data_IF_571325046643
#
_entry.id   IF_571325046643
#
_cell.length_a   1.000
_cell.length_b   1.000
_cell.length_c   1.000
_cell.angle_alpha   90.00
_cell.angle_beta   90.00
_cell.angle_gamma   90.00
#
_symmetry.space_group_name_H-M   'P 1'
#
loop_
_entity.id
_entity.type
_entity.pdbx_description
1 polymer ?
#
# COMPACT_ATOMS: atom_id res chain seq x y z
N UNK A 1 3.81 -14.56 19.77
CA UNK A 1 3.87 -15.95 18.18
C UNK A 1 4.48 -15.06 17.34
N UNK A 2 5.24 -15.94 16.93
CA UNK A 2 6.27 -15.40 15.93
C UNK A 2 5.30 -15.99 14.69
N UNK A 3 5.18 -14.97 14.07
CA UNK A 3 3.95 -15.00 12.64
C UNK A 3 5.19 -15.87 11.80
N UNK A 4 5.28 -16.88 11.06
CA UNK A 4 5.71 -17.20 10.35
C UNK A 4 5.15 -17.31 8.56
N UNK A 5 5.95 -15.86 8.59
CA UNK A 5 5.31 -15.35 7.14
C UNK A 5 6.39 -15.16 6.22
N UNK A 6 6.33 -15.71 5.04
CA UNK A 6 7.76 -15.78 4.30
C UNK A 6 8.02 -14.56 3.59
N UNK A 7 9.11 -14.34 2.86
CA UNK A 7 8.85 -12.97 2.37
C UNK A 7 8.11 -13.30 0.71
N UNK A 8 7.67 -13.95 0.39
CA UNK A 8 6.70 -14.54 -0.44
C UNK A 8 5.45 -13.60 -0.34
N UNK A 9 5.15 -13.46 0.80
CA UNK A 9 3.83 -12.56 0.88
C UNK A 9 3.43 -11.20 0.76
N UNK A 10 4.95 -10.73 0.00
CA UNK A 10 4.48 -8.99 -0.88
C UNK A 10 4.23 -9.57 -2.16
N UNK A 11 4.40 -10.80 -2.70
CA UNK A 11 4.51 -10.80 -3.78
C UNK A 11 2.82 -11.73 -4.13
N UNK A 12 2.96 -13.04 -2.82
CA UNK A 12 1.67 -13.73 -2.88
C UNK A 12 0.94 -14.15 -1.94
N UNK A 13 -0.56 -12.72 -2.06
CA UNK A 13 -1.68 -13.02 -1.39
C UNK A 13 -2.42 -14.33 -2.49
N UNK A 14 -2.75 -15.14 -1.83
CA UNK A 14 -3.89 -15.82 -2.51
C UNK A 14 -4.15 -16.39 -3.84
N UNK A 15 -3.46 -16.97 -4.37
CA UNK A 15 -3.59 -16.94 -6.57
C UNK A 15 -4.96 -17.59 -6.22
N UNK A 16 -6.06 -18.44 -5.64
CA UNK A 16 -7.25 -18.55 -5.76
C UNK A 16 -8.03 -17.87 -5.16
N UNK A 17 -8.47 -16.99 -3.74
CA UNK A 17 -8.65 -16.02 -3.89
C UNK A 17 -8.37 -14.59 -4.59
N UNK A 18 -7.63 -14.41 -5.36
CA UNK A 18 -7.38 -13.61 -6.27
C UNK A 18 -7.81 -14.07 -7.32
N UNK A 19 -7.89 -15.48 -7.87
CA UNK A 19 -8.35 -15.88 -8.98
C UNK A 19 -9.98 -15.50 -9.19
N UNK A 20 -10.93 -16.23 -7.52
CA UNK A 20 -12.14 -15.71 -7.65
C UNK A 20 -12.23 -14.11 -7.85
N UNK A 21 -11.46 -13.17 -7.11
CA UNK A 21 -11.51 -12.00 -7.04
C UNK A 21 -11.56 -11.20 -8.27
N UNK A 22 -10.94 -11.85 -9.13
CA UNK A 22 -10.38 -11.47 -10.82
C UNK A 22 -11.88 -11.63 -11.66
N UNK A 23 -12.35 -13.11 -11.52
CA UNK A 23 -13.58 -13.57 -11.81
C UNK A 23 -14.67 -12.92 -11.47
N UNK A 24 -14.73 -12.37 -10.64
CA UNK A 24 -15.91 -11.57 -9.72
C UNK A 24 -16.10 -10.13 -10.20
N UNK A 25 -14.88 -9.74 -10.41
CA UNK A 25 -14.65 -8.48 -10.88
C UNK A 25 -14.81 -8.38 -12.67
N UNK A 26 -14.41 -9.63 -12.98
CA UNK A 26 -14.34 -9.61 -14.30
C UNK A 26 -15.86 -9.83 -15.02
N UNK A 27 -16.83 -10.52 -13.79
CA UNK A 27 -17.96 -10.83 -14.37
C UNK A 27 -19.01 -9.32 -13.81
N UNK A 28 -18.34 -8.49 -13.16
CA UNK A 28 -19.50 -7.23 -12.38
C UNK A 28 -19.43 -6.36 -13.51
N UNK A 29 -18.08 -5.81 -13.95
CA UNK A 29 -17.95 -4.68 -15.39
C UNK A 29 -19.21 -5.07 -16.64
N UNK A 30 -19.42 -6.41 -17.01
CA UNK A 30 -20.53 -6.96 -17.66
C UNK A 30 -21.48 -7.18 -17.08
N UNK A 31 -22.02 -7.42 -16.08
CA UNK A 31 -23.10 -7.28 -15.63
C UNK A 31 -23.37 -6.01 -15.08
N UNK A 32 -23.02 -5.01 -14.52
CA UNK A 32 -23.11 -3.82 -14.78
C UNK A 32 -23.36 -2.67 -15.87
N UNK A 33 -22.88 -3.21 -17.30
CA UNK A 33 -23.09 -3.01 -18.15
C UNK A 33 -24.77 -3.59 -18.99
N UNK A 34 -24.55 -5.06 -18.70
CA UNK A 34 -26.01 -5.24 -19.16
C UNK A 34 -27.21 -4.59 -18.87
N UNK A 35 -27.03 -4.79 -17.26
CA UNK A 35 -28.33 -4.15 -16.46
C UNK A 35 -28.51 -2.54 -16.87
N UNK A 36 -27.16 -1.67 -17.15
CA UNK A 36 -27.96 -0.46 -17.33
C UNK A 36 -28.21 -0.39 -18.93
N UNK A 37 -27.47 -0.89 -19.85
CA UNK A 37 -28.13 -1.32 -21.21
C UNK A 37 -29.56 -1.80 -21.31
N UNK A 38 -30.21 -2.73 -20.56
CA UNK A 38 -31.18 -3.40 -20.44
C UNK A 38 -32.29 -1.91 -19.55
N UNK A 39 -31.85 -1.13 -18.64
CA UNK A 39 -32.43 0.14 -18.57
C UNK A 39 -32.66 1.12 -19.63
N UNK A 40 -32.05 1.28 -20.55
CA UNK A 40 -32.29 1.95 -21.50
C UNK A 40 -31.07 3.13 -22.16
N UNK A 41 -30.33 3.03 -21.11
CA UNK A 41 -28.90 3.65 -20.92
C UNK A 41 -28.48 3.64 -22.32
N UNK A 42 -27.47 4.24 -22.76
CA UNK A 42 -27.13 4.17 -24.02
C UNK A 42 -25.69 3.45 -23.80
N UNK A 43 -25.28 3.06 -24.71
CA UNK A 43 -23.58 2.23 -24.78
C UNK A 43 -22.73 3.19 -24.63
N UNK A 44 -22.61 4.72 -24.63
CA UNK A 44 -21.43 5.73 -24.57
C UNK A 44 -21.76 5.88 -22.84
N UNK A 45 -22.78 6.01 -22.32
CA UNK A 45 -23.29 6.26 -20.58
C UNK A 45 -22.73 4.45 -19.80
N UNK A 46 -22.67 3.78 -20.75
CA UNK A 46 -22.02 2.23 -19.71
C UNK A 46 -21.28 2.40 -19.75
N UNK A 47 -20.37 2.94 -20.80
CA UNK A 47 -18.75 2.89 -21.07
C UNK A 47 -18.39 4.14 -20.29
N UNK A 48 -19.01 5.10 -20.09
CA UNK A 48 -18.73 6.06 -19.55
C UNK A 48 -18.48 5.52 -18.02
N UNK A 49 -19.42 5.06 -17.16
CA UNK A 49 -19.72 4.53 -15.98
C UNK A 49 -18.68 3.40 -15.66
N UNK A 50 -18.22 2.63 -16.97
CA UNK A 50 -17.14 1.61 -16.38
C UNK A 50 -16.00 2.31 -16.42
N UNK A 51 -15.51 3.12 -17.04
CA UNK A 51 -14.32 3.27 -17.66
C UNK A 51 -13.79 4.63 -16.41
N UNK A 52 -14.45 5.35 -15.84
CA UNK A 52 -15.08 6.45 -14.96
C UNK A 52 -14.09 5.88 -13.64
N UNK A 53 -13.97 4.71 -12.81
CA UNK A 53 -13.59 4.41 -11.73
C UNK A 53 -11.97 4.12 -12.01
N UNK A 54 -11.59 3.37 -13.46
CA UNK A 54 -10.00 3.57 -13.65
C UNK A 54 -9.97 5.27 -13.91
N UNK A 55 -10.58 5.95 -14.72
CA UNK A 55 -9.75 7.21 -15.08
C UNK A 55 -9.73 8.59 -13.81
N UNK A 56 -10.59 7.80 -12.74
CA UNK A 56 -10.29 8.37 -11.21
C UNK A 56 -9.01 8.09 -10.64
N UNK A 57 -9.46 6.39 -10.38
CA UNK A 57 -7.94 5.94 -9.62
C UNK A 57 -6.79 5.70 -10.15
N UNK A 58 -6.33 5.81 -11.64
CA UNK A 58 -5.46 5.84 -11.84
C UNK A 58 -4.13 7.19 -11.65
N UNK A 59 -4.98 8.13 -11.79
CA UNK A 59 -4.63 10.23 -12.09
C UNK A 59 -4.17 9.72 -10.03
N UNK A 60 -4.85 9.29 -8.98
CA UNK A 60 -4.81 9.30 -7.55
C UNK A 60 -3.37 8.45 -7.61
N UNK A 61 -2.98 7.37 -8.09
CA UNK A 61 -1.78 6.77 -8.16
C UNK A 61 -0.64 7.37 -8.19
N UNK A 62 -1.24 8.09 -9.63
CA UNK A 62 0.44 8.90 -10.00
C UNK A 62 0.34 10.11 -8.69
N UNK A 63 -0.45 10.54 -8.56
CA UNK A 63 -0.76 11.95 -7.81
C UNK A 63 0.10 11.70 -6.54
N UNK A 64 -0.59 10.46 -5.88
CA UNK A 64 -0.13 10.33 -4.09
C UNK A 64 0.47 9.26 -3.65
N UNK A 65 0.93 8.29 -4.88
CA UNK A 65 1.72 7.07 -4.84
C UNK A 65 3.13 6.90 -5.92
N UNK A 66 2.90 7.89 -6.89
CA UNK A 66 4.27 7.42 -8.29
C UNK A 66 5.58 8.17 -7.04
N UNK A 67 5.21 9.52 -6.67
CA UNK A 67 6.30 10.17 -5.82
C UNK A 67 7.16 9.65 -5.38
N UNK A 68 6.70 8.63 -4.66
CA UNK A 68 7.09 7.56 -3.63
C UNK A 68 8.14 6.20 -4.08
N UNK A 69 7.27 5.84 -5.33
CA UNK A 69 7.95 4.63 -5.87
C UNK A 69 8.82 5.37 -6.83
N UNK A 70 9.11 6.40 -7.44
CA UNK A 70 10.36 6.88 -7.95
C UNK A 70 11.29 7.45 -7.33
N UNK A 71 11.40 7.56 -6.00
CA UNK A 71 12.62 8.48 -5.33
C UNK A 71 13.00 7.17 -4.53
N UNK A 72 12.66 6.20 -4.34
CA UNK A 72 13.03 5.10 -3.35
C UNK A 72 12.53 3.84 -4.21
N UNK A 73 13.59 3.23 -5.07
CA UNK A 73 13.45 1.92 -5.24
C UNK A 73 12.97 0.91 -4.37
N UNK A 74 12.30 0.06 -4.95
CA UNK A 74 12.01 -1.30 -4.10
C UNK A 74 12.78 -1.96 -3.69
N UNK A 75 13.37 -2.06 -2.85
CA UNK A 75 14.45 -3.50 -1.89
C UNK A 75 13.47 -4.53 -1.36
N UNK A 76 14.49 -5.59 -1.66
CA UNK A 76 13.96 -6.91 -1.54
C UNK A 76 13.80 -7.16 0.38
N UNK A 77 12.60 -8.00 0.57
CA UNK A 77 12.50 -7.74 1.71
C UNK A 77 13.52 -8.82 2.61
N UNK A 78 14.18 -8.28 3.90
CA UNK A 78 14.62 -9.31 4.33
C UNK A 78 14.35 -10.26 5.61
N UNK A 79 15.12 -11.29 5.74
CA UNK A 79 14.49 -12.14 6.69
C UNK A 79 13.74 -11.88 8.28
N UNK A 80 14.37 -10.66 9.04
CA UNK A 80 14.26 -9.81 9.88
C UNK A 80 12.55 -8.95 9.69
N UNK A 81 12.21 -9.04 7.96
CA UNK A 81 10.41 -8.25 8.00
C UNK A 81 9.85 -8.39 8.43
N UNK A 82 8.74 -7.86 9.48
CA UNK A 82 8.05 -7.32 9.94
C UNK A 82 6.58 -6.62 9.09
N UNK A 83 5.92 -8.04 8.41
CA UNK A 83 5.05 -7.79 7.29
C UNK A 83 3.80 -7.58 8.09
N UNK A 84 2.90 -6.12 7.92
CA UNK A 84 1.38 -5.67 8.15
C UNK A 84 0.49 -5.67 7.06
N UNK A 85 -0.70 -6.08 6.62
CA UNK A 85 -1.68 -5.76 5.70
C UNK A 85 -2.70 -4.92 6.01
N UNK A 86 -3.32 -4.35 5.06
CA UNK A 86 -4.75 -3.45 4.81
C UNK A 86 -4.45 -2.13 6.18
N UNK A 87 -3.04 -1.55 5.78
CA UNK A 87 -2.70 -0.31 6.26
C UNK A 87 -3.23 0.96 5.42
N UNK A 88 -2.66 2.05 6.05
CA UNK A 88 -3.26 3.30 5.26
C UNK A 88 -1.45 4.29 5.20
N UNK A 89 -1.66 4.95 3.95
CA UNK A 89 -0.51 5.53 3.34
C UNK A 89 -0.77 6.36 2.38
N UNK A 90 -0.17 7.57 2.37
CA UNK A 90 -0.14 8.46 1.47
C UNK A 90 -1.86 8.63 0.54
N UNK A 91 -2.88 8.34 1.93
CA UNK A 91 -4.39 8.40 1.20
C UNK A 91 -4.94 7.58 0.49
N UNK A 92 -3.93 6.51 0.73
CA UNK A 92 -4.28 4.82 0.09
C UNK A 92 -4.89 4.25 1.54
N UNK A 93 -6.22 4.39 2.02
CA UNK A 93 -6.68 3.69 3.19
C UNK A 93 -7.04 2.25 2.88
N UNK A 94 -6.69 1.04 3.91
CA UNK A 94 -6.89 -0.06 3.88
C UNK A 94 -6.10 -0.78 2.67
N UNK A 95 -5.64 0.01 1.87
CA UNK A 95 -5.12 -0.98 0.54
C UNK A 95 -3.23 -0.96 0.22
N UNK A 96 -3.20 -0.62 1.66
CA UNK A 96 -1.35 -0.66 1.59
C UNK A 96 -1.25 -1.76 2.51
N UNK A 97 -0.10 -2.87 2.16
CA UNK A 97 0.69 -3.34 2.84
C UNK A 97 2.18 -2.22 3.05
N UNK A 98 2.61 -2.42 4.38
CA UNK A 98 3.56 -2.12 5.03
C UNK A 98 4.37 -3.47 5.55
N UNK A 99 5.95 -3.57 5.10
CA UNK A 99 6.69 -3.89 6.36
C UNK A 99 8.24 -2.80 6.58
N UNK A 100 8.38 -3.57 7.33
CA UNK A 100 9.67 -2.80 8.31
C UNK A 100 10.41 -3.81 8.50
N UNK A 101 12.19 -3.61 8.14
CA UNK A 101 13.26 -4.32 8.54
C UNK A 101 14.50 -3.77 8.67
N UNK A 102 15.81 -3.97 8.53
CA UNK A 102 16.97 -3.53 8.76
C UNK A 102 17.27 -2.12 7.66
N UNK A 103 16.45 -2.55 7.11
CA UNK A 103 16.71 -1.22 5.71
C UNK A 103 16.40 -0.08 5.84
N UNK A 104 14.81 -0.35 6.14
CA UNK A 104 13.55 0.44 6.18
C UNK A 104 11.87 0.06 5.93
N UNK A 105 11.32 0.80 5.89
CA UNK A 105 9.76 1.16 5.80
C UNK A 105 9.32 0.44 3.83
N UNK A 106 8.93 -0.63 3.90
CA UNK A 106 8.46 -1.14 2.88
C UNK A 106 7.05 -0.98 2.27
N UNK A 107 6.56 -0.44 1.24
CA UNK A 107 5.29 -0.18 1.25
C UNK A 107 5.24 -0.87 -0.21
N UNK A 108 3.89 -1.20 -0.20
CA UNK A 108 3.21 -1.94 -1.76
C UNK A 108 1.63 -1.64 -1.40
N UNK A 109 1.12 -1.10 -2.76
CA UNK A 109 -0.22 -1.11 -2.77
C UNK A 109 -1.03 -2.91 -3.02
N UNK A 110 -2.44 -3.21 -3.11
CA UNK A 110 -2.67 -4.45 -3.30
C UNK A 110 -2.72 -4.23 -5.13
N UNK A 111 -2.74 -5.69 -4.74
CA UNK A 111 -2.76 -5.73 -6.57
C UNK A 111 -3.34 -5.09 -7.33
N UNK A 112 -4.62 -4.74 -7.36
CA UNK A 112 -5.68 -4.30 -7.86
C UNK A 112 -4.67 -2.67 -8.41
N UNK A 113 -4.58 -2.14 -7.79
CA UNK A 113 -3.57 -1.00 -7.70
C UNK A 113 -2.36 -0.82 -8.17
N UNK A 114 -1.43 -2.21 -8.20
CA UNK A 114 -0.48 -2.34 -8.76
C UNK A 114 -0.55 -2.88 -9.99
N UNK A 115 -1.18 -3.12 -10.63
CA UNK A 115 -1.61 -3.17 -11.96
C UNK A 115 -2.23 -1.58 -12.73
N UNK A 116 -2.34 -1.17 -11.80
CA UNK A 116 -2.82 0.35 -12.63
C UNK A 116 -1.40 1.40 -12.24
N UNK A 117 0.15 0.62 -12.13
CA UNK A 117 1.38 0.97 -12.20
C UNK A 117 1.57 1.62 -10.53
N UNK A 118 1.17 0.57 -9.32
CA UNK A 118 1.41 1.75 -8.07
C UNK A 118 2.18 0.63 -7.69
N UNK A 119 3.58 0.42 -7.94
CA UNK A 119 4.66 -0.25 -7.80
C UNK A 119 5.02 -0.25 -6.26
N UNK A 120 5.90 -0.92 -5.84
CA UNK A 120 5.97 -1.01 -4.42
C UNK A 120 7.11 -0.15 -4.47
N UNK A 121 7.69 0.45 -2.88
CA UNK A 121 8.95 1.22 -2.50
C UNK A 121 9.70 1.13 -1.55
N UNK A 122 10.70 1.29 -1.02
CA UNK A 122 11.43 1.37 -0.06
C UNK A 122 12.31 2.23 0.90
N UNK A 123 11.20 2.93 1.96
CA UNK A 123 12.08 4.03 2.68
C UNK A 123 12.75 3.50 3.75
N UNK A 124 14.44 4.18 3.37
CA UNK A 124 15.33 3.87 4.05
C UNK A 124 15.01 4.38 5.67
N UNK A 125 15.45 4.01 6.79
CA UNK A 125 15.10 4.64 8.13
C UNK A 125 16.06 5.83 7.89
N UNK A 126 17.01 6.19 7.40
CA UNK A 126 17.89 7.43 7.68
C UNK A 126 17.21 8.63 6.63
N UNK A 127 16.15 8.53 6.09
CA UNK A 127 15.51 9.58 5.36
C UNK A 127 14.05 9.78 5.99
N UNK A 128 13.72 9.40 7.46
CA UNK A 128 12.37 9.35 7.57
C UNK A 128 12.90 10.38 9.39
N UNK A 129 12.48 11.69 9.17
CA UNK A 129 12.49 12.01 10.19
C UNK A 129 11.24 12.04 11.10
N UNK A 130 11.20 11.82 12.07
CA UNK A 130 10.13 11.68 12.87
C UNK A 130 9.75 13.20 13.59
N UNK A 131 8.05 13.44 13.39
CA UNK A 131 8.02 14.55 14.50
C UNK A 131 7.67 14.03 15.32
N UNK A 132 7.48 14.97 16.25
CA UNK A 132 6.93 15.26 18.09
C UNK A 132 4.86 14.80 17.54
N UNK A 133 4.47 13.87 18.04
CA UNK A 133 3.06 13.24 18.13
C UNK A 133 1.97 14.48 18.43
N UNK A 134 1.57 15.00 17.59
CA UNK A 134 0.17 15.73 18.10
C UNK A 134 -1.04 15.02 18.74
N UNK A 135 -1.64 15.55 19.47
CA UNK A 135 -3.34 14.79 20.27
C UNK A 135 -3.92 14.28 18.95
N UNK A 136 -4.20 14.50 17.91
CA UNK A 136 -4.59 13.78 17.06
C UNK A 136 -4.30 12.07 16.55
N UNK A 137 -2.84 12.45 16.12
CA UNK A 137 -1.80 10.85 16.29
C UNK A 137 -2.16 10.34 17.24
N UNK A 138 -2.24 10.78 18.67
CA UNK A 138 -2.37 9.67 20.13
C UNK A 138 -3.60 9.01 19.89
N UNK A 139 -4.60 9.51 18.79
CA UNK A 139 -6.06 8.79 18.99
C UNK A 139 -5.84 7.79 17.87
N UNK A 140 -5.31 7.69 16.80
CA UNK A 140 -4.97 6.83 15.59
C UNK A 140 -4.08 5.85 15.96
N UNK A 141 -3.42 6.19 16.85
CA UNK A 141 -1.64 5.40 17.18
C UNK A 141 -0.96 5.39 16.29
N UNK A 142 -1.24 6.63 15.16
CA UNK A 142 -0.03 6.93 14.38
C UNK A 142 0.91 7.96 14.72
N UNK A 143 1.92 7.76 13.93
CA UNK A 143 3.23 8.97 13.97
C UNK A 143 3.26 9.58 12.91
N UNK A 144 3.54 10.87 12.74
CA UNK A 144 4.06 11.88 11.76
C UNK A 144 5.16 11.81 11.50
N UNK A 145 5.77 11.66 10.31
CA UNK A 145 7.11 11.94 9.73
C UNK A 145 7.43 12.42 8.26
N UNK A 146 8.42 13.77 8.16
CA UNK A 146 8.94 13.77 7.10
C UNK A 146 9.93 13.32 6.38
N UNK A 147 9.57 12.55 5.43
CA UNK A 147 10.01 11.36 4.44
C UNK A 147 11.04 12.61 3.11
N UNK A 148 11.62 12.66 2.66
CA UNK A 148 12.05 13.16 1.44
C UNK A 148 11.58 15.20 1.42
N UNK A 149 11.54 15.39 2.59
CA UNK A 149 10.46 16.68 2.44
C UNK A 149 8.96 16.53 2.29
N UNK A 150 8.50 15.62 2.30
CA UNK A 150 6.76 15.85 2.09
C UNK A 150 6.67 14.30 3.90
N UNK A 151 5.32 15.15 4.32
CA UNK A 151 4.43 15.00 5.20
C UNK A 151 3.98 12.80 5.42
N UNK A 152 4.08 12.41 5.95
CA UNK A 152 3.62 10.89 5.71
C UNK A 152 3.63 10.56 7.07
N UNK A 153 2.39 10.02 7.25
CA UNK A 153 1.48 9.41 8.51
C UNK A 153 1.80 8.10 8.79
N UNK A 154 2.56 7.18 9.46
CA UNK A 154 3.05 6.14 9.48
C UNK A 154 2.23 5.52 10.71
N UNK A 155 1.67 3.89 10.62
CA UNK A 155 1.01 3.29 11.95
C UNK A 155 2.26 3.03 13.20
N UNK A 156 1.84 3.14 14.15
CA UNK A 156 2.76 3.05 15.31
C UNK A 156 3.42 2.02 15.82
N UNK A 157 3.52 1.26 15.19
CA UNK A 157 4.17 0.24 15.23
C UNK A 157 4.86 0.15 14.13
N UNK A 158 5.21 0.50 13.19
CA UNK A 158 6.32 1.21 12.54
C UNK A 158 7.68 1.94 13.06
N UNK A 159 6.81 3.15 13.74
CA UNK A 159 7.92 3.84 14.73
C UNK A 159 8.40 3.30 15.60
N UNK A 160 8.00 1.80 16.40
CA UNK A 160 8.35 0.97 17.58
C UNK A 160 9.39 0.25 16.90
N UNK A 161 9.08 -0.01 15.55
CA UNK A 161 10.06 -0.62 14.63
C UNK A 161 11.56 0.18 14.66
N UNK A 162 11.07 1.60 14.23
CA UNK A 162 12.02 2.26 14.23
C UNK A 162 13.48 2.36 15.18
N UNK A 163 12.73 2.87 16.47
CA UNK A 163 13.08 2.76 17.98
C UNK A 163 13.81 1.36 18.08
N UNK A 164 13.54 0.61 17.84
CA UNK A 164 14.34 -0.83 17.93
C UNK A 164 15.78 -1.00 17.09
N UNK A 165 16.05 -0.18 15.78
CA UNK A 165 16.94 -0.08 15.52
C UNK A 165 18.47 -0.02 16.05
N UNK A 166 18.40 0.84 17.25
CA UNK A 166 20.06 0.57 18.06
C UNK A 166 20.37 -1.11 18.49
N UNK A 167 19.44 -1.23 18.44
CA UNK A 167 19.37 -3.23 19.05
C UNK A 167 19.62 -4.54 17.52
N UNK A 168 19.31 -3.62 15.93
CA UNK A 168 20.08 -4.58 15.23
C UNK A 168 21.81 -4.73 15.00
N UNK A 169 22.77 -3.33 15.11
CA UNK A 169 23.84 -3.20 15.14
C UNK A 169 24.38 -4.38 16.35
N UNK A 170 23.88 -4.75 17.36
CA UNK A 170 24.74 -5.99 18.61
C UNK A 170 24.23 -6.79 18.45
N UNK A 171 23.71 -7.60 17.50
CA UNK A 171 23.19 -8.93 17.08
C UNK A 171 24.65 -9.73 16.25
N UNK A 172 25.28 -8.86 15.93
CA UNK A 172 26.26 -9.52 14.84
C UNK A 172 27.68 -9.50 15.61
N UNK A 173 27.94 -9.74 16.38
CA UNK A 173 29.29 -9.95 17.33
C UNK A 173 29.53 -11.29 17.77
#
# INVERSE_FOLDING_TARGET
>A
MKQDRHPIDFDTAGSAEMGVLALVLGLHGPLVGFLMLKSGATLVTTMAALLLPVAVIYPLLWLLWRPWSSRWPFEPLQEDAEVRTLQSLAGFNNCVRLATDRYGVHATLTRPFRWMSGEPFSIPWSEIEWQPQGSFGRITRSHKAIVGGRSLMLPGWVHEAAQQQPSWGSRSA
#
